data_IF_688071017170
#
_entry.id   IF_688071017170
#
_cell.length_a   1.000
_cell.length_b   1.000
_cell.length_c   1.000
_cell.angle_alpha   90.00
_cell.angle_beta   90.00
_cell.angle_gamma   90.00
#
_symmetry.space_group_name_H-M   'P 1'
#
loop_
_entity.id
_entity.type
_entity.pdbx_description
1 polymer ?
#
# COMPACT_ATOMS: atom_id res chain seq x y z
N UNK A 1 13.07 -49.39 29.10
CA UNK A 1 13.62 -48.35 29.59
C UNK A 1 14.39 -47.11 28.46
N UNK A 2 15.80 -47.57 27.77
CA UNK A 2 16.34 -47.30 26.78
C UNK A 2 15.78 -47.24 25.04
N UNK A 3 14.17 -47.63 24.97
CA UNK A 3 13.31 -47.71 24.00
C UNK A 3 12.38 -46.73 24.28
N UNK A 4 12.07 -46.43 25.54
CA UNK A 4 11.49 -45.43 25.69
C UNK A 4 11.95 -43.90 25.64
N UNK A 5 13.06 -44.02 25.82
CA UNK A 5 13.78 -42.74 25.77
C UNK A 5 13.98 -42.54 24.54
N UNK A 6 14.28 -43.41 23.73
CA UNK A 6 14.37 -43.28 22.13
C UNK A 6 13.38 -43.23 20.85
N UNK A 7 12.17 -43.26 21.62
CA UNK A 7 10.57 -42.97 21.21
C UNK A 7 10.17 -41.17 21.89
N UNK A 8 10.77 -40.90 22.88
CA UNK A 8 10.71 -39.85 23.44
C UNK A 8 11.46 -38.76 22.76
N UNK A 9 12.62 -39.18 22.25
CA UNK A 9 13.81 -38.04 21.60
C UNK A 9 12.70 -38.14 20.23
N UNK A 10 12.65 -39.01 19.44
CA UNK A 10 12.06 -39.17 17.95
C UNK A 10 10.86 -38.44 18.13
N UNK A 11 10.02 -38.31 18.94
CA UNK A 11 8.55 -37.62 19.43
C UNK A 11 9.13 -36.40 19.37
N UNK A 12 10.21 -35.38 20.00
CA UNK A 12 10.67 -34.19 20.25
C UNK A 12 11.38 -33.67 19.04
N UNK A 13 12.19 -34.56 18.18
CA UNK A 13 12.35 -34.26 16.82
C UNK A 13 11.40 -33.59 15.88
N UNK A 14 10.35 -34.39 15.60
CA UNK A 14 9.28 -34.00 14.99
C UNK A 14 8.56 -32.52 15.04
N UNK A 15 8.54 -32.21 16.46
CA UNK A 15 7.82 -31.21 16.66
C UNK A 15 8.48 -30.07 16.68
N UNK A 16 9.78 -30.01 16.30
CA UNK A 16 11.14 -29.17 15.53
C UNK A 16 10.60 -28.58 14.36
N UNK A 17 10.39 -29.70 13.43
CA UNK A 17 10.23 -29.63 11.86
C UNK A 17 9.03 -28.80 11.46
N UNK A 18 8.10 -29.04 12.55
CA UNK A 18 6.51 -28.24 11.88
C UNK A 18 7.02 -26.45 12.57
N UNK A 19 7.51 -25.98 13.46
CA UNK A 19 8.23 -24.50 13.98
C UNK A 19 8.69 -23.56 13.01
N UNK A 20 9.09 -23.81 12.08
CA UNK A 20 9.82 -23.43 10.97
C UNK A 20 9.08 -22.67 9.99
N UNK A 21 8.02 -22.37 10.04
CA UNK A 21 6.90 -21.44 9.16
C UNK A 21 7.88 -19.50 9.85
N UNK A 22 8.58 -19.39 9.07
CA UNK A 22 9.17 -17.96 9.18
C UNK A 22 7.98 -17.14 8.25
N UNK A 23 7.59 -15.87 9.02
CA UNK A 23 6.52 -15.13 8.57
C UNK A 23 7.56 -14.35 7.67
N UNK A 24 7.45 -13.99 6.34
CA UNK A 24 8.30 -13.09 5.46
C UNK A 24 7.43 -11.87 5.62
N UNK A 25 7.74 -10.60 5.25
CA UNK A 25 7.30 -9.28 4.88
C UNK A 25 6.58 -9.50 3.38
N UNK A 26 5.48 -9.29 3.03
CA UNK A 26 5.10 -9.07 1.66
C UNK A 26 5.56 -8.58 0.65
N UNK A 27 5.84 -8.69 -0.53
CA UNK A 27 6.84 -8.04 -1.90
C UNK A 27 6.44 -6.54 -1.73
N UNK A 28 5.50 -6.10 -1.08
CA UNK A 28 5.15 -4.71 -1.60
C UNK A 28 4.37 -4.36 -0.21
N UNK A 29 5.28 -4.38 1.06
CA UNK A 29 5.17 -3.74 2.32
C UNK A 29 4.31 -2.33 2.91
N UNK A 30 3.40 -2.68 3.27
CA UNK A 30 2.14 -1.73 4.00
C UNK A 30 3.34 -0.59 4.17
N UNK A 31 2.80 0.88 4.60
CA UNK A 31 3.35 1.74 5.20
C UNK A 31 2.58 2.73 5.62
N UNK A 32 2.88 3.75 6.70
CA UNK A 32 1.84 4.51 6.94
C UNK A 32 2.46 5.92 7.35
N UNK A 33 1.95 6.98 6.94
CA UNK A 33 2.72 8.30 7.38
C UNK A 33 1.84 9.22 7.75
N UNK A 34 1.46 10.01 9.29
CA UNK A 34 0.57 10.68 9.63
C UNK A 34 1.39 11.93 10.29
N UNK A 35 1.07 13.29 9.90
CA UNK A 35 1.31 14.41 9.91
C UNK A 35 0.27 15.71 10.40
N UNK A 36 0.61 16.36 11.61
CA UNK A 36 -0.43 17.54 11.50
C UNK A 36 0.77 18.39 10.39
N UNK A 37 -0.85 19.02 9.48
CA UNK A 37 -0.42 20.48 8.72
C UNK A 37 -1.13 21.01 9.50
N UNK A 38 -0.42 22.21 10.23
CA UNK A 38 -1.34 23.34 10.68
C UNK A 38 -2.44 22.85 12.06
N UNK A 39 -3.26 22.95 11.73
CA UNK A 39 -4.19 21.97 12.54
C UNK A 39 -5.08 21.17 12.39
N UNK A 40 -4.91 20.33 11.16
CA UNK A 40 -5.48 19.09 10.49
C UNK A 40 -4.22 18.05 10.48
N UNK A 41 -4.95 16.77 10.80
CA UNK A 41 -4.07 15.27 11.15
C UNK A 41 -4.36 14.73 9.16
N UNK A 42 -3.29 14.83 8.70
CA UNK A 42 -3.39 14.16 7.58
C UNK A 42 -2.38 13.07 7.46
N UNK A 43 -3.63 12.29 6.96
CA UNK A 43 -2.83 10.17 7.24
C UNK A 43 -3.01 9.46 5.64
N UNK A 44 -1.68 9.15 5.48
CA UNK A 44 -1.89 8.30 3.90
C UNK A 44 -1.19 7.16 3.92
N UNK A 45 -2.09 6.22 3.78
CA UNK A 45 -1.89 4.88 3.78
C UNK A 45 -1.10 4.16 2.80
N UNK A 46 -0.63 3.40 2.39
CA UNK A 46 -0.17 3.14 1.21
C UNK A 46 0.98 1.88 1.21
N UNK A 47 1.10 1.17 0.03
CA UNK A 47 1.99 0.20 -0.37
C UNK A 47 3.18 0.12 -1.52
N UNK A 48 4.01 -0.02 -0.81
CA UNK A 48 5.43 0.29 -1.47
C UNK A 48 6.35 -0.55 -2.14
N UNK A 49 5.72 -0.92 -3.53
CA UNK A 49 6.50 -2.34 -4.43
C UNK A 49 7.82 -1.27 -4.76
N UNK A 50 8.82 -2.62 -4.56
CA UNK A 50 9.86 -2.12 -5.41
C UNK A 50 9.89 -1.48 -6.81
N UNK A 51 10.44 -0.69 -7.70
CA UNK A 51 10.91 -0.12 -8.75
C UNK A 51 11.15 -1.44 -9.85
N UNK A 52 11.99 -1.67 -9.28
CA UNK A 52 13.09 -2.83 -9.57
C UNK A 52 13.14 -2.58 -11.63
N UNK A 53 13.80 -1.29 -11.52
CA UNK A 53 14.65 -0.72 -13.11
C UNK A 53 13.29 -0.93 -13.66
N UNK A 54 12.27 -1.02 -13.36
CA UNK A 54 10.88 -0.71 -15.01
C UNK A 54 10.73 1.11 -14.68
N UNK A 55 10.63 1.26 -15.86
CA UNK A 55 9.73 2.55 -16.18
C UNK A 55 8.53 2.66 -15.23
N UNK A 56 8.03 3.75 -14.59
CA UNK A 56 6.96 3.36 -13.88
C UNK A 56 5.70 3.85 -15.13
N UNK A 57 6.01 5.57 -15.33
CA UNK A 57 5.33 6.32 -15.80
C UNK A 57 5.37 6.22 -17.75
N UNK A 58 4.54 6.48 -18.46
CA UNK A 58 4.49 5.70 -20.06
C UNK A 58 4.27 4.77 -19.82
N UNK A 59 4.70 3.90 -19.04
CA UNK A 59 4.49 1.97 -19.45
C UNK A 59 3.65 1.26 -18.22
N UNK A 60 3.97 1.10 -16.91
CA UNK A 60 3.18 0.83 -15.87
C UNK A 60 1.90 1.22 -15.71
N UNK A 61 2.27 2.59 -15.64
CA UNK A 61 1.20 4.05 -15.70
C UNK A 61 1.01 4.06 -17.11
N UNK A 62 0.07 3.90 -18.18
CA UNK A 62 -0.10 4.41 -19.29
C UNK A 62 -0.15 5.94 -19.32
N UNK A 63 0.39 6.54 -20.40
CA UNK A 63 0.03 8.27 -20.53
C UNK A 63 -1.23 8.23 -20.79
N UNK A 64 -1.86 9.58 -20.62
CA UNK A 64 -3.58 9.27 -21.37
C UNK A 64 -2.87 9.51 -22.93
N UNK A 65 -3.74 9.36 -24.03
CA UNK A 65 -3.81 9.29 -25.23
C UNK A 65 -5.44 9.76 -26.14
N UNK A 66 -5.46 10.24 -25.16
CA UNK A 66 -7.02 11.24 -25.34
C UNK A 66 -8.25 10.51 -25.16
N UNK A 67 -8.21 9.71 -23.81
CA UNK A 67 -9.17 8.44 -23.18
C UNK A 67 -8.38 8.71 -21.65
N UNK A 68 -8.90 9.57 -20.72
CA UNK A 68 -8.44 9.79 -19.53
C UNK A 68 -9.17 8.06 -18.71
N UNK A 69 -7.76 7.27 -18.26
CA UNK A 69 -8.06 6.46 -17.79
C UNK A 69 -7.33 6.46 -16.31
N UNK A 70 -8.42 6.64 -15.04
CA UNK A 70 -7.20 6.69 -13.48
C UNK A 70 -7.05 5.70 -13.13
N UNK A 71 -5.41 5.58 -13.13
CA UNK A 71 -4.94 4.61 -12.48
C UNK A 71 -4.86 4.52 -10.82
N UNK A 72 -5.32 3.27 -10.36
CA UNK A 72 -5.49 3.46 -8.82
C UNK A 72 -4.02 3.62 -8.12
N UNK A 73 -3.19 4.00 -7.19
CA UNK A 73 -2.32 4.39 -7.16
C UNK A 73 -1.98 3.49 -5.80
N UNK A 74 -0.51 2.88 -5.80
CA UNK A 74 -0.79 2.29 -4.58
C UNK A 74 -0.46 0.80 -5.34
N UNK A 75 0.16 -0.24 -4.45
CA UNK A 75 0.05 -1.57 -5.17
C UNK A 75 -0.68 -2.93 -4.05
N UNK A 76 -1.29 -4.32 -4.51
CA UNK A 76 -1.99 -5.27 -3.63
C UNK A 76 -3.24 -3.66 -3.59
N UNK A 77 -2.88 -2.94 -2.30
CA UNK A 77 -4.53 -2.17 -1.78
C UNK A 77 -4.07 -0.78 -2.25
N UNK A 78 -5.59 -0.08 -2.48
CA UNK A 78 -5.41 1.37 -2.77
C UNK A 78 -4.79 2.25 -1.83
N UNK A 79 -3.72 2.90 -2.04
CA UNK A 79 -3.17 4.38 -1.74
C UNK A 79 -4.20 5.28 -0.94
N UNK A 80 -4.63 5.58 0.57
CA UNK A 80 -5.91 6.59 1.03
C UNK A 80 -5.03 7.34 1.64
N UNK A 81 -5.59 8.57 1.24
CA UNK A 81 -5.52 9.55 2.30
C UNK A 81 -6.80 10.22 3.32
N UNK A 82 -6.22 10.46 3.91
CA UNK A 82 -7.07 10.90 5.14
C UNK A 82 -6.78 12.51 5.76
N UNK A 83 -7.83 12.57 5.85
CA UNK A 83 -8.01 14.13 6.41
C UNK A 83 -9.01 14.38 7.34
N UNK A 84 -8.61 14.87 8.61
CA UNK A 84 -9.27 14.83 9.90
C UNK A 84 -10.56 16.25 9.34
N UNK A 85 -9.77 17.04 8.75
CA UNK A 85 -10.59 18.40 8.30
C UNK A 85 -10.74 18.76 7.25
N UNK A 86 -11.51 19.45 6.81
CA UNK A 86 -12.00 20.42 5.16
C UNK A 86 -10.67 20.78 5.06
N UNK A 87 -10.24 20.62 3.67
CA UNK A 87 -8.66 21.14 3.40
C UNK A 87 -8.71 21.30 1.88
N UNK A 88 -7.92 22.55 1.37
CA UNK A 88 -7.87 22.76 -0.16
C UNK A 88 -6.87 22.11 -0.75
N UNK A 89 -7.07 21.34 -1.92
CA UNK A 89 -6.20 21.10 -2.73
C UNK A 89 -5.88 21.42 -3.91
N UNK A 90 -4.77 22.17 -4.52
CA UNK A 90 -4.45 23.05 -5.35
C UNK A 90 -5.59 23.91 -5.27
N UNK A 91 -6.27 24.73 -4.72
CA UNK A 91 -7.55 25.63 -4.31
C UNK A 91 -8.53 25.11 -4.29
N UNK A 92 -8.62 24.17 -4.59
CA UNK A 92 -10.04 23.33 -4.85
C UNK A 92 -10.60 22.75 -3.54
N UNK A 93 -11.76 22.64 -3.09
CA UNK A 93 -12.02 22.36 -1.65
C UNK A 93 -12.37 20.84 -1.75
N UNK A 94 -11.45 19.94 -0.37
CA UNK A 94 -12.08 18.59 -0.27
C UNK A 94 -11.99 18.57 1.42
N UNK A 95 -13.50 18.05 1.05
CA UNK A 95 -14.19 17.64 2.62
C UNK A 95 -13.49 16.79 3.45
N UNK A 96 -13.31 17.07 5.28
CA UNK A 96 -13.17 16.16 5.94
C UNK A 96 -13.58 14.59 5.39
N UNK A 97 -12.27 13.42 5.20
CA UNK A 97 -12.56 11.97 4.80
C UNK A 97 -11.39 11.30 4.77
N UNK A 98 -11.61 9.83 4.03
CA UNK A 98 -10.97 9.30 3.58
C UNK A 98 -11.52 9.21 2.05
N UNK A 99 -10.30 9.04 1.06
CA UNK A 99 -9.98 9.13 -0.02
C UNK A 99 -9.33 8.05 -0.59
N UNK A 100 -9.51 7.02 -1.73
CA UNK A 100 -8.84 6.17 -2.24
C UNK A 100 -7.59 7.37 -3.75
N UNK A 101 -6.39 7.26 -3.53
CA UNK A 101 -5.79 7.63 -4.60
C UNK A 101 -5.75 7.14 -5.88
N UNK A 102 -5.96 8.24 -6.78
CA UNK A 102 -6.12 7.68 -8.75
C UNK A 102 -5.08 8.89 -9.48
N UNK A 103 -4.80 8.09 -10.40
CA UNK A 103 -4.17 9.65 -10.81
C UNK A 103 -4.11 9.41 -12.35
N UNK A 104 -4.42 10.07 -13.29
CA UNK A 104 -3.70 10.54 -14.54
C UNK A 104 -2.54 10.89 -14.74
N UNK A 105 -2.04 9.84 -15.25
CA UNK A 105 -0.25 10.61 -15.67
C UNK A 105 -0.09 10.91 -17.31
N UNK A 106 0.50 12.25 -17.02
CA UNK A 106 1.03 12.80 -18.37
C UNK A 106 2.12 12.84 -18.97
N UNK A 107 2.93 12.93 -20.12
CA UNK A 107 4.02 13.87 -19.95
C UNK A 107 4.48 15.11 -19.37
N UNK A 108 3.21 16.20 -19.32
CA UNK A 108 3.24 17.20 -18.84
C UNK A 108 3.05 17.54 -17.43
N UNK A 109 1.81 17.03 -17.54
CA UNK A 109 1.00 17.29 -16.50
C UNK A 109 -0.16 16.15 -15.64
N UNK A 110 0.06 16.01 -14.74
CA UNK A 110 -0.79 14.60 -13.79
C UNK A 110 -1.98 15.37 -13.46
N UNK A 111 -2.89 14.55 -13.33
CA UNK A 111 -4.75 14.39 -12.57
C UNK A 111 -4.36 13.85 -11.46
N UNK A 112 -4.46 14.83 -10.23
CA UNK A 112 -4.81 14.07 -9.03
C UNK A 112 -6.21 13.38 -8.83
N UNK A 113 -6.33 12.64 -8.45
CA UNK A 113 -8.34 12.22 -8.40
C UNK A 113 -8.02 11.62 -6.92
N UNK A 114 -8.97 12.67 -5.78
CA UNK A 114 -9.17 12.11 -4.42
C UNK A 114 -10.82 11.45 -4.87
N UNK A 115 -10.61 9.78 -4.61
CA UNK A 115 -11.76 8.94 -4.80
C UNK A 115 -12.66 8.76 -4.02
N UNK A 116 -14.00 8.86 -3.67
CA UNK A 116 -15.09 8.14 -2.21
C UNK A 116 -14.76 6.48 -2.26
N UNK A 117 -14.30 6.49 -3.36
CA UNK A 117 -14.28 4.48 -3.60
C UNK A 117 -12.56 4.34 -2.74
N UNK A 118 -12.55 4.06 -2.16
CA UNK A 118 -11.61 3.76 -1.28
C UNK A 118 -11.18 2.53 -0.86
N UNK A 119 -11.70 1.55 -1.19
CA UNK A 119 -11.93 0.14 -0.64
C UNK A 119 -10.13 -0.31 -1.36
N UNK A 120 -9.87 -1.30 -0.75
CA UNK A 120 -8.79 -2.33 -1.35
C UNK A 120 -8.76 -2.73 -2.68
#
# INVERSE_FOLDING_TARGET
>A
MKKLLVFLFLFNAIQIGIAQNVTTPPVSPKASVSEWIGLTKVTIDYNRPGVKGRKIAGNLIPYDKGTPMPWRAGANENTTFTFADDVKIEGQNLAAGKYGFHVIASETEWILIFSNDNAA
#
